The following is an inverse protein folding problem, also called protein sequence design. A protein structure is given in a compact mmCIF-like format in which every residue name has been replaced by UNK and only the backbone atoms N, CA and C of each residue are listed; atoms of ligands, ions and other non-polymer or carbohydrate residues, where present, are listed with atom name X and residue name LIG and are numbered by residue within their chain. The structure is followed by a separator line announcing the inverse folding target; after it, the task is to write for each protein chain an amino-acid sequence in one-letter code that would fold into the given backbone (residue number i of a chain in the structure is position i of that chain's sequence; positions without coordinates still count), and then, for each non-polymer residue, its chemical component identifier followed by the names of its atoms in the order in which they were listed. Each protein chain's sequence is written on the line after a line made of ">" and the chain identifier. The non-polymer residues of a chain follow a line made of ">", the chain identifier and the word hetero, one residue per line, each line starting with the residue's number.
data_IF_150291925931
#
_entry.id   IF_150291925931
#
_cell.length_a   1.000
_cell.length_b   1.000
_cell.length_c   1.000
_cell.angle_alpha   90.00
_cell.angle_beta   90.00
_cell.angle_gamma   90.00
#
_symmetry.space_group_name_H-M   'P 1'
#
loop_
_entity.id
_entity.type
_entity.pdbx_description
1 polymer ?
#
# COMPACT_ATOMS: atom_id res chain seq x y z
N UNK A 1 -50.65 1.75 -14.57
CA UNK A 1 -51.58 0.95 -15.26
C UNK A 1 -52.76 1.21 -15.17
N UNK A 2 -53.24 1.11 -13.66
CA UNK A 2 -54.99 1.00 -13.29
C UNK A 2 -55.44 3.03 -14.29
N UNK A 3 -54.70 3.79 -13.77
CA UNK A 3 -55.41 4.93 -14.75
C UNK A 3 -55.01 4.72 -16.46
N UNK A 4 -54.38 4.85 -16.84
CA UNK A 4 -54.42 4.11 -18.75
C UNK A 4 -55.58 3.19 -18.94
N UNK A 5 -55.86 2.18 -17.85
CA UNK A 5 -56.68 1.35 -18.48
C UNK A 5 -58.27 1.94 -17.71
N UNK A 6 -58.39 3.21 -17.02
CA UNK A 6 -59.48 4.00 -16.53
C UNK A 6 -59.90 5.24 -18.05
N UNK A 7 -58.71 5.36 -18.85
CA UNK A 7 -58.53 6.41 -19.36
C UNK A 7 -59.11 5.83 -21.06
N UNK A 8 -58.54 4.40 -21.10
CA UNK A 8 -58.77 3.44 -22.54
C UNK A 8 -60.19 2.95 -22.48
N UNK A 9 -60.73 2.48 -21.04
CA UNK A 9 -62.28 2.77 -20.95
C UNK A 9 -63.02 3.63 -20.85
N UNK A 10 -62.39 4.75 -20.41
CA UNK A 10 -63.09 6.33 -20.63
C UNK A 10 -63.49 6.53 -22.02
N UNK A 11 -62.45 6.50 -23.15
CA UNK A 11 -62.09 6.54 -24.50
C UNK A 11 -63.22 5.34 -24.94
N UNK A 12 -63.47 4.61 -24.31
CA UNK A 12 -63.74 3.63 -25.37
C UNK A 12 -65.64 3.32 -24.44
N UNK A 13 -65.84 4.23 -23.65
CA UNK A 13 -67.09 4.12 -23.01
C UNK A 13 -67.66 5.50 -24.25
N UNK A 14 -66.81 7.06 -24.32
CA UNK A 14 -67.30 7.58 -24.96
C UNK A 14 -67.17 7.20 -26.68
N UNK A 15 -66.49 6.76 -27.40
CA UNK A 15 -66.23 6.06 -28.65
C UNK A 15 -67.87 5.17 -28.82
N UNK A 16 -67.92 3.84 -27.62
CA UNK A 16 -69.37 3.47 -27.78
C UNK A 16 -70.95 4.36 -27.95
N UNK A 17 -70.45 5.05 -27.51
CA UNK A 17 -71.80 6.01 -26.77
C UNK A 17 -72.19 6.53 -28.09
N UNK A 18 -70.76 7.81 -28.75
CA UNK A 18 -70.84 8.12 -29.96
C UNK A 18 -71.25 7.84 -31.39
N UNK A 19 -70.58 6.44 -31.26
CA UNK A 19 -71.01 5.60 -32.24
C UNK A 19 -72.39 4.54 -32.13
N UNK A 20 -72.51 4.54 -31.42
CA UNK A 20 -74.22 4.36 -31.03
C UNK A 20 -75.22 5.57 -31.43
N UNK A 21 -74.93 6.96 -31.14
CA UNK A 21 -75.55 8.08 -31.12
C UNK A 21 -75.84 7.94 -32.58
N UNK A 22 -74.22 7.62 -33.60
CA UNK A 22 -74.12 8.19 -34.77
C UNK A 22 -74.87 6.78 -35.68
N UNK A 23 -74.68 5.50 -35.20
CA UNK A 23 -75.31 4.39 -35.65
C UNK A 23 -77.06 4.68 -35.28
N UNK A 24 -77.75 5.14 -34.36
CA UNK A 24 -79.21 5.28 -33.84
C UNK A 24 -79.24 6.43 -35.42
N UNK A 25 -78.42 7.50 -35.33
CA UNK A 25 -78.82 8.61 -36.54
C UNK A 25 -78.77 7.96 -37.54
N UNK A 26 -77.96 7.21 -37.93
CA UNK A 26 -77.79 6.75 -39.38
C UNK A 26 -78.84 5.61 -39.65
N UNK A 27 -79.55 4.54 -38.78
CA UNK A 27 -80.75 4.22 -38.47
C UNK A 27 -81.56 4.73 -38.62
N UNK A 28 -81.57 6.13 -38.35
CA UNK A 28 -83.12 7.31 -38.58
C UNK A 28 -82.95 8.13 -39.78
N UNK A 29 -81.23 7.61 -40.35
CA UNK A 29 -81.05 8.11 -41.75
C UNK A 29 -81.73 6.50 -43.15
N UNK A 30 -81.47 5.71 -42.52
CA UNK A 30 -81.96 4.06 -43.27
C UNK A 30 -83.67 4.53 -43.28
N UNK A 31 -84.08 4.88 -41.84
CA UNK A 31 -85.55 5.84 -42.28
C UNK A 31 -85.54 6.62 -42.72
N UNK A 32 -84.84 7.74 -43.32
CA UNK A 32 -85.17 8.83 -44.39
C UNK A 32 -85.35 8.10 -45.54
N UNK A 33 -84.37 7.25 -46.08
CA UNK A 33 -84.52 6.19 -46.90
C UNK A 33 -85.95 6.01 -47.55
N UNK A 34 -86.76 5.58 -45.69
CA UNK A 34 -87.48 4.91 -46.17
C UNK A 34 -89.09 6.04 -45.70
N UNK A 35 -88.48 6.94 -45.60
CA UNK A 35 -89.51 8.39 -45.29
C UNK A 35 -89.57 9.54 -46.38
N UNK A 36 -88.75 9.57 -47.45
CA UNK A 36 -88.41 9.78 -48.95
C UNK A 36 -89.50 8.64 -49.72
N UNK A 37 -89.76 7.78 -49.54
CA UNK A 37 -90.64 6.76 -50.02
C UNK A 37 -91.88 6.99 -49.48
N UNK A 38 -92.07 7.58 -48.42
CA UNK A 38 -93.72 7.24 -47.77
C UNK A 38 -94.77 8.72 -47.35
N UNK A 39 -93.44 9.67 -47.23
CA UNK A 39 -93.79 11.00 -46.84
C UNK A 39 -94.56 12.02 -47.74
N UNK A 40 -95.49 12.14 -48.57
CA UNK A 40 -96.34 13.42 -48.56
C UNK A 40 -96.65 14.37 -47.95
N UNK A 41 -96.67 15.21 -47.48
CA UNK A 41 -96.70 16.26 -46.50
C UNK A 41 -96.15 16.99 -45.60
N UNK A 42 -94.24 16.92 -46.35
CA UNK A 42 -93.87 18.01 -45.42
C UNK A 42 -93.58 19.24 -46.44
N UNK A 43 -94.00 20.63 -45.54
CA UNK A 43 -94.25 21.30 -46.04
C UNK A 43 -92.74 22.41 -46.28
N UNK A 44 -92.32 23.03 -47.85
CA UNK A 44 -91.19 22.70 -48.62
C UNK A 44 -90.27 23.55 -47.58
N UNK A 45 -91.04 24.48 -46.75
CA UNK A 45 -90.27 25.16 -45.49
C UNK A 45 -89.39 24.45 -44.25
N UNK A 46 -90.30 22.85 -43.87
CA UNK A 46 -89.99 22.01 -43.16
C UNK A 46 -88.67 21.32 -42.90
N UNK A 47 -88.95 20.38 -44.86
CA UNK A 47 -88.02 20.50 -45.15
C UNK A 47 -86.76 20.88 -45.81
N UNK A 48 -86.70 21.85 -46.34
CA UNK A 48 -85.41 22.98 -46.29
C UNK A 48 -84.79 23.09 -44.59
N UNK A 49 -85.89 23.13 -43.63
CA UNK A 49 -85.44 23.18 -42.29
C UNK A 49 -84.37 22.61 -41.55
N UNK A 50 -85.00 21.61 -42.44
CA UNK A 50 -84.21 19.90 -41.56
C UNK A 50 -83.47 19.76 -42.43
N UNK A 51 -83.15 19.78 -44.03
CA UNK A 51 -82.01 19.40 -44.86
C UNK A 51 -80.75 20.58 -43.92
N UNK A 52 -81.38 22.17 -44.09
CA UNK A 52 -80.12 22.67 -43.43
C UNK A 52 -79.69 22.22 -42.15
N UNK A 53 -80.58 21.69 -41.12
CA UNK A 53 -79.78 21.63 -39.68
C UNK A 53 -79.39 20.32 -39.83
N UNK A 54 -79.25 19.04 -40.49
CA UNK A 54 -78.79 17.84 -41.16
C UNK A 54 -77.14 18.33 -41.33
N UNK A 55 -77.53 19.42 -42.49
CA UNK A 55 -75.76 19.85 -43.30
C UNK A 55 -74.98 20.63 -42.10
N UNK A 56 -75.62 21.30 -41.18
CA UNK A 56 -75.11 21.64 -40.06
C UNK A 56 -74.65 21.13 -39.23
N UNK A 57 -75.32 19.26 -39.17
CA UNK A 57 -74.76 18.71 -38.22
C UNK A 57 -73.38 17.73 -38.75
N UNK A 58 -73.39 17.45 -40.01
CA UNK A 58 -72.76 16.78 -40.65
C UNK A 58 -71.65 17.68 -40.97
N UNK A 59 -71.54 19.10 -41.41
CA UNK A 59 -70.65 19.41 -40.99
C UNK A 59 -69.31 19.49 -40.04
N UNK A 60 -70.43 19.77 -38.98
CA UNK A 60 -69.76 19.38 -37.35
C UNK A 60 -68.91 18.10 -37.24
N UNK A 61 -69.22 16.94 -37.48
CA UNK A 61 -69.26 15.90 -37.40
C UNK A 61 -67.63 15.80 -38.63
N UNK A 62 -67.72 16.35 -39.39
CA UNK A 62 -66.67 16.73 -40.47
C UNK A 62 -65.32 17.34 -39.79
N UNK A 63 -65.41 18.31 -39.08
CA UNK A 63 -64.70 19.25 -38.43
C UNK A 63 -64.20 18.49 -37.21
N UNK A 64 -64.95 17.88 -36.45
CA UNK A 64 -64.72 16.88 -35.52
C UNK A 64 -63.63 15.94 -35.50
N UNK A 65 -63.94 15.16 -37.03
CA UNK A 65 -63.22 14.06 -37.68
C UNK A 65 -61.65 14.28 -38.25
N UNK A 66 -62.05 15.69 -39.12
CA UNK A 66 -60.38 16.47 -39.57
C UNK A 66 -59.37 16.86 -37.98
N UNK A 67 -59.97 17.03 -37.02
CA UNK A 67 -59.28 17.77 -35.64
C UNK A 67 -59.01 16.35 -35.16
N UNK A 68 -59.78 15.29 -35.14
CA UNK A 68 -59.13 14.16 -34.76
C UNK A 68 -58.31 13.44 -35.21
N UNK A 69 -58.27 13.52 -36.93
CA UNK A 69 -57.08 12.52 -37.72
C UNK A 69 -55.59 13.85 -37.53
N UNK A 70 -56.17 14.90 -36.99
CA UNK A 70 -54.85 15.65 -36.78
C UNK A 70 -54.02 15.26 -35.13
N UNK A 71 -54.79 15.06 -34.25
CA UNK A 71 -54.29 14.65 -33.01
C UNK A 71 -53.82 13.01 -33.32
N UNK A 72 -54.44 12.58 -34.17
CA UNK A 72 -53.91 11.03 -34.74
C UNK A 72 -52.48 11.01 -35.16
N UNK A 73 -52.18 12.18 -35.91
CA UNK A 73 -51.09 12.07 -36.53
C UNK A 73 -49.83 13.03 -35.46
N UNK A 74 -50.24 13.80 -35.18
CA UNK A 74 -49.46 13.81 -33.66
C UNK A 74 -49.14 12.94 -32.67
N UNK A 75 -50.03 12.31 -32.24
CA UNK A 75 -50.05 10.79 -31.49
C UNK A 75 -49.14 9.81 -32.05
N UNK A 76 -48.74 9.76 -33.65
CA UNK A 76 -48.02 8.94 -34.18
C UNK A 76 -46.69 9.66 -33.95
N UNK A 77 -46.37 10.46 -34.61
CA UNK A 77 -45.42 12.06 -34.27
C UNK A 77 -44.63 11.48 -33.00
N UNK A 78 -45.43 11.52 -31.92
CA UNK A 78 -44.76 11.38 -30.75
C UNK A 78 -44.33 9.89 -30.44
N UNK A 79 -45.13 9.43 -31.06
CA UNK A 79 -44.95 8.00 -30.76
C UNK A 79 -43.25 7.45 -30.95
N UNK A 80 -42.98 7.96 -32.47
CA UNK A 80 -41.87 7.39 -32.94
C UNK A 80 -40.71 8.31 -32.41
N UNK A 81 -40.85 9.69 -31.52
CA UNK A 81 -40.17 10.19 -30.81
C UNK A 81 -39.65 9.45 -29.75
N UNK A 82 -40.57 8.64 -29.44
CA UNK A 82 -40.63 7.33 -27.66
C UNK A 82 -39.90 6.56 -28.62
N UNK A 83 -39.95 6.00 -29.70
CA UNK A 83 -39.51 4.86 -30.11
C UNK A 83 -37.85 5.03 -30.07
N UNK A 84 -37.23 6.64 -30.78
CA UNK A 84 -36.28 7.05 -30.92
C UNK A 84 -35.18 7.01 -29.68
N UNK A 85 -35.82 7.59 -28.40
CA UNK A 85 -35.39 8.61 -27.38
C UNK A 85 -35.27 6.57 -26.50
N UNK A 86 -36.32 5.97 -26.38
CA UNK A 86 -35.93 4.00 -26.21
C UNK A 86 -34.88 3.42 -26.37
N UNK A 87 -34.40 3.79 -28.24
CA UNK A 87 -33.33 3.28 -28.78
C UNK A 87 -31.97 3.93 -28.11
N UNK A 88 -31.56 4.95 -28.23
CA UNK A 88 -30.75 6.00 -27.61
C UNK A 88 -30.77 5.17 -26.19
N UNK A 89 -31.31 5.44 -25.21
CA UNK A 89 -31.65 4.89 -23.96
C UNK A 89 -30.75 3.16 -23.89
N UNK A 90 -31.37 2.20 -24.97
CA UNK A 90 -30.79 1.07 -24.67
C UNK A 90 -29.26 0.85 -25.35
N UNK A 91 -28.95 1.88 -25.83
CA UNK A 91 -27.52 1.93 -26.65
C UNK A 91 -26.48 2.06 -25.34
N UNK A 92 -26.90 3.26 -24.52
CA UNK A 92 -26.46 3.55 -23.39
C UNK A 92 -26.40 2.66 -22.52
N UNK A 93 -27.51 1.44 -22.49
CA UNK A 93 -27.70 0.41 -21.25
C UNK A 93 -26.63 -0.42 -21.95
N UNK A 94 -26.11 -0.76 -23.36
CA UNK A 94 -25.38 -1.66 -23.25
C UNK A 94 -24.12 -1.04 -23.59
N UNK A 95 -23.64 0.27 -23.73
CA UNK A 95 -22.15 0.92 -23.33
C UNK A 95 -21.72 0.92 -21.84
N UNK A 96 -22.65 1.03 -20.74
CA UNK A 96 -22.66 1.23 -19.33
C UNK A 96 -22.19 -0.57 -19.04
N UNK A 97 -23.23 -1.49 -19.48
CA UNK A 97 -22.80 -3.07 -19.26
C UNK A 97 -21.11 -3.52 -19.64
N UNK A 98 -20.74 -2.98 -20.38
CA UNK A 98 -19.22 -3.31 -21.20
C UNK A 98 -18.32 -2.24 -19.72
N UNK A 99 -18.49 -1.46 -20.05
CA UNK A 99 -17.92 0.10 -18.94
C UNK A 99 -18.17 -0.90 -16.91
N UNK A 100 -18.89 -1.54 -16.68
CA UNK A 100 -18.99 -2.45 -15.63
C UNK A 100 -18.40 -3.84 -15.17
N UNK A 101 -18.39 -4.67 -16.47
CA UNK A 101 -17.71 -5.65 -16.92
C UNK A 101 -16.34 -5.06 -16.60
N UNK A 102 -15.43 -4.38 -17.33
CA UNK A 102 -14.17 -3.60 -16.58
C UNK A 102 -14.09 -3.14 -15.59
N UNK A 103 -14.85 -2.78 -14.98
CA UNK A 103 -14.88 -2.06 -13.36
C UNK A 103 -14.59 -3.71 -12.62
N UNK A 104 -15.64 -4.30 -12.47
CA UNK A 104 -15.57 -5.34 -12.12
C UNK A 104 -13.99 -6.43 -12.21
N UNK A 105 -13.79 -6.35 -13.30
CA UNK A 105 -12.33 -7.04 -13.44
C UNK A 105 -11.15 -6.47 -12.56
N UNK A 106 -11.58 -5.27 -12.39
CA UNK A 106 -10.73 -3.91 -11.93
C UNK A 106 -10.76 -4.48 -10.41
N UNK A 107 -11.83 -4.54 -10.23
CA UNK A 107 -12.04 -4.70 -8.75
C UNK A 107 -11.64 -6.47 -8.10
N UNK A 108 -11.73 -6.84 -8.94
CA UNK A 108 -10.88 -8.18 -8.71
C UNK A 108 -9.60 -8.33 -8.14
N UNK A 109 -9.28 -7.54 -9.40
CA UNK A 109 -7.48 -7.30 -9.33
C UNK A 109 -7.02 -6.52 -7.88
N UNK A 110 -7.58 -5.77 -7.62
CA UNK A 110 -7.23 -4.82 -6.44
C UNK A 110 -7.64 -5.75 -5.60
N UNK A 111 -8.86 -6.42 -4.77
CA UNK A 111 -8.76 -7.70 -4.38
C UNK A 111 -7.88 -9.04 -4.31
N UNK A 112 -7.05 -8.80 -4.97
CA UNK A 112 -5.75 -9.84 -5.42
C UNK A 112 -4.52 -8.85 -4.96
N UNK A 113 -4.94 -7.45 -5.33
CA UNK A 113 -2.95 -7.22 -5.13
C UNK A 113 -3.56 -6.25 -3.36
N UNK A 114 -4.37 -6.60 -2.85
CA UNK A 114 -4.91 -6.25 -1.45
C UNK A 114 -3.72 -7.43 -0.70
N UNK A 115 -4.46 -8.83 -1.19
CA UNK A 115 -3.77 -9.63 -0.93
C UNK A 115 -2.61 -10.29 -0.42
N UNK A 116 -2.07 -9.88 -1.69
CA UNK A 116 -0.44 -9.48 -2.11
C UNK A 116 0.39 -8.86 -1.27
N UNK A 117 -0.37 -7.33 -1.16
CA UNK A 117 0.07 -6.43 -0.33
C UNK A 117 0.42 -7.03 1.57
N UNK A 118 -0.40 -7.66 1.79
CA UNK A 118 -1.00 -8.26 3.13
C UNK A 118 -0.25 -9.17 3.76
N UNK A 119 0.22 -10.38 2.40
CA UNK A 119 1.23 -11.26 3.10
C UNK A 119 2.53 -10.44 2.75
N UNK A 120 2.75 -9.48 2.35
CA UNK A 120 4.25 -9.33 2.22
C UNK A 120 4.30 -8.03 3.47
N UNK A 121 2.96 -7.79 4.05
CA UNK A 121 3.13 -6.98 5.45
C UNK A 121 3.59 -7.79 6.31
N UNK A 122 2.80 -9.37 6.66
CA UNK A 122 3.50 -10.22 6.82
C UNK A 122 5.03 -10.68 7.53
N UNK A 123 5.34 -11.22 6.50
CA UNK A 123 6.92 -11.28 6.05
C UNK A 123 7.77 -10.03 6.30
N UNK A 124 7.39 -9.15 6.38
CA UNK A 124 8.11 -7.80 6.51
C UNK A 124 8.19 -7.62 7.99
N UNK A 125 6.79 -7.90 8.71
CA UNK A 125 6.56 -8.18 10.15
C UNK A 125 7.72 -9.22 10.74
N UNK A 126 7.52 -10.19 10.53
CA UNK A 126 8.53 -11.42 10.30
C UNK A 126 9.88 -10.84 10.67
N UNK A 127 10.62 -10.30 9.28
CA UNK A 127 11.52 -9.51 9.58
C UNK A 127 12.29 -8.77 10.32
N UNK A 128 11.24 -7.47 10.63
CA UNK A 128 11.64 -6.71 11.39
C UNK A 128 11.49 -7.06 13.05
N UNK A 129 11.10 -8.52 13.17
CA UNK A 129 11.01 -9.31 14.45
C UNK A 129 12.43 -9.68 14.87
N UNK A 130 12.52 -10.42 13.16
CA UNK A 130 14.39 -11.28 13.86
C UNK A 130 15.00 -10.26 13.52
N UNK A 131 15.34 -9.09 12.97
CA UNK A 131 16.34 -7.87 13.35
C UNK A 131 16.54 -7.04 14.42
N UNK A 132 15.48 -7.34 15.18
CA UNK A 132 15.03 -6.64 16.34
C UNK A 132 16.01 -7.67 17.31
N UNK A 133 15.62 -8.88 17.35
CA UNK A 133 16.42 -9.75 17.83
C UNK A 133 17.95 -10.01 18.14
N UNK A 134 18.13 -10.03 16.67
CA UNK A 134 19.82 -9.72 15.83
C UNK A 134 20.38 -8.65 16.55
N UNK A 135 19.77 -7.43 16.75
CA UNK A 135 20.44 -5.96 17.40
C UNK A 135 20.39 -6.28 18.51
N UNK A 136 19.57 -6.76 19.31
CA UNK A 136 19.39 -7.10 21.18
C UNK A 136 20.72 -8.09 21.23
N UNK A 137 20.87 -9.23 20.25
CA UNK A 137 22.29 -10.21 20.63
C UNK A 137 23.38 -8.95 20.17
N UNK A 138 23.59 -8.06 19.53
CA UNK A 138 24.62 -7.72 18.99
C UNK A 138 24.98 -6.75 19.94
N UNK A 139 24.22 -6.03 20.46
CA UNK A 139 24.17 -5.25 21.62
C UNK A 139 24.93 -5.97 22.95
N UNK A 140 24.37 -6.77 23.36
CA UNK A 140 24.73 -7.66 24.48
C UNK A 140 26.04 -8.46 24.43
N UNK A 141 26.44 -8.50 22.78
CA UNK A 141 28.26 -9.08 22.17
C UNK A 141 29.06 -7.61 22.93
N UNK A 142 28.46 -6.59 21.92
CA UNK A 142 29.15 -5.16 22.33
C UNK A 142 29.54 -4.98 23.49
N UNK A 143 28.29 -4.84 24.97
CA UNK A 143 28.45 -4.61 26.04
C UNK A 143 29.73 -5.66 26.97
N UNK A 144 29.44 -6.79 25.99
CA UNK A 144 30.46 -8.00 26.71
C UNK A 144 31.77 -7.93 25.85
N UNK A 145 31.91 -6.90 24.78
CA UNK A 145 33.20 -6.76 24.66
C UNK A 145 33.82 -5.38 25.34
N UNK A 146 33.33 -4.30 25.40
CA UNK A 146 33.45 -3.37 26.25
C UNK A 146 34.47 -3.86 27.95
N UNK A 147 33.06 -4.86 28.83
CA UNK A 147 33.89 -5.43 29.47
C UNK A 147 35.07 -5.98 30.02
N UNK A 148 34.73 -6.71 28.32
CA UNK A 148 36.60 -7.71 28.21
C UNK A 148 37.86 -6.73 28.03
N UNK A 149 37.02 -5.91 27.27
CA UNK A 149 39.02 -4.39 27.22
C UNK A 149 38.81 -3.61 28.48
N UNK A 150 37.77 -3.14 28.95
CA UNK A 150 38.54 -2.87 30.70
C UNK A 150 38.82 -3.84 31.55
N UNK A 151 38.81 -4.80 31.66
CA UNK A 151 39.70 -5.78 32.19
C UNK A 151 41.17 -5.88 31.37
N UNK A 152 41.18 -5.98 30.26
CA UNK A 152 42.22 -6.45 29.19
C UNK A 152 43.38 -4.60 29.68
N UNK A 153 43.07 -3.38 30.29
CA UNK A 153 43.45 -2.20 29.94
C UNK A 153 44.05 -2.35 31.79
N UNK A 154 43.25 -2.93 32.80
CA UNK A 154 43.75 -3.12 34.01
C UNK A 154 44.65 -4.30 33.46
N UNK A 155 44.93 -5.45 32.96
CA UNK A 155 45.66 -6.29 33.11
C UNK A 155 46.98 -5.71 32.37
N UNK A 156 47.01 -4.82 31.53
CA UNK A 156 48.29 -3.94 30.83
C UNK A 156 48.81 -3.09 31.91
N UNK A 157 47.55 -2.31 32.81
CA UNK A 157 48.05 -1.73 33.72
C UNK A 157 49.34 -2.36 34.69
N UNK A 158 48.80 -3.83 35.14
CA UNK A 158 49.21 -4.64 36.44
C UNK A 158 50.44 -4.84 35.78
N UNK A 159 51.20 -5.12 34.39
CA UNK A 159 52.00 -5.79 33.77
C UNK A 159 52.75 -4.88 33.52
N UNK A 160 52.59 -3.41 33.69
CA UNK A 160 53.69 -2.15 33.30
C UNK A 160 54.02 -1.84 34.69
N UNK A 161 53.25 -1.87 36.06
CA UNK A 161 53.63 -1.88 37.35
C UNK A 161 54.64 -2.88 37.62
N UNK A 162 54.50 -4.12 37.21
CA UNK A 162 55.26 -5.19 37.70
C UNK A 162 56.82 -4.82 36.71
N UNK A 163 57.05 -5.02 35.53
CA UNK A 163 58.20 -4.47 35.06
C UNK A 163 58.90 -3.13 35.30
N UNK A 164 57.97 -1.61 35.73
CA UNK A 164 58.73 -1.10 36.34
C UNK A 164 59.05 -1.63 38.21
N UNK A 165 58.61 -2.15 38.77
CA UNK A 165 59.72 -3.16 39.87
C UNK A 165 60.28 -3.89 39.43
N UNK A 166 60.59 -4.51 38.27
CA UNK A 166 61.63 -5.69 37.70
C UNK A 166 63.04 -4.42 37.57
N UNK A 167 62.60 -3.50 36.59
CA UNK A 167 63.22 -2.37 36.89
C UNK A 167 64.18 -1.74 37.77
N UNK A 168 63.74 -1.05 38.86
CA UNK A 168 64.14 -1.20 39.94
C UNK A 168 64.95 -2.05 40.94
N UNK A 169 64.63 -2.90 40.95
CA UNK A 169 65.32 -4.36 41.18
C UNK A 169 66.76 -4.55 40.38
N UNK A 170 66.57 -4.54 39.49
CA UNK A 170 67.56 -4.50 38.17
C UNK A 170 69.16 -3.54 38.08
N UNK A 171 68.46 -2.36 38.68
CA UNK A 171 69.46 -0.90 39.17
C UNK A 171 69.81 -1.61 40.24
N UNK A 172 69.27 -2.11 41.63
CA UNK A 172 69.97 -2.40 43.00
C UNK A 172 70.75 -3.49 42.34
N UNK A 173 71.02 -4.32 42.11
CA UNK A 173 71.67 -5.61 41.18
C UNK A 173 72.77 -4.74 40.56
N UNK A 174 72.64 -4.38 40.09
CA UNK A 174 73.52 -3.33 39.27
C UNK A 174 74.17 -2.52 40.11
N UNK A 175 73.64 -1.94 41.38
CA UNK A 175 74.88 -1.04 42.46
C UNK A 175 75.49 -1.94 43.02
N UNK A 176 74.72 -3.25 43.69
CA UNK A 176 75.49 -4.43 44.24
C UNK A 176 76.44 -4.80 43.59
N UNK A 177 76.96 -5.38 42.03
CA UNK A 177 77.91 -6.12 41.30
C UNK A 177 79.11 -5.45 40.90
N UNK A 178 78.27 -3.78 40.71
CA UNK A 178 79.33 -2.39 41.32
C UNK A 178 80.79 -2.91 42.38
N UNK A 179 79.75 -2.43 43.53
CA UNK A 179 80.20 -2.73 44.80
C UNK A 179 81.03 -4.49 44.79
N UNK A 180 80.78 -5.80 44.68
CA UNK A 180 81.41 -6.64 44.23
C UNK A 180 82.49 -6.46 43.30
N UNK A 181 82.39 -6.15 42.53
CA UNK A 181 84.11 -5.11 41.56
C UNK A 181 84.74 -4.41 42.38
N UNK A 182 84.12 -3.48 42.72
CA UNK A 182 85.57 -2.88 43.30
C UNK A 182 86.01 -3.86 44.82
N UNK A 183 85.47 -4.04 45.64
CA UNK A 183 85.34 -5.25 46.40
C UNK A 183 86.68 -6.20 46.26
N UNK A 184 86.54 -6.73 44.81
CA UNK A 184 87.32 -7.57 43.96
C UNK A 184 88.75 -6.88 43.89
N UNK A 185 88.55 -5.92 43.19
CA UNK A 185 89.81 -4.83 42.64
C UNK A 185 90.41 -4.88 44.06
N UNK A 186 89.84 -4.45 45.54
CA UNK A 186 90.68 -3.63 46.47
C UNK A 186 91.43 -5.52 47.10
N UNK A 187 90.73 -6.73 46.93
CA UNK A 187 91.34 -7.37 47.41
C UNK A 187 91.97 -8.38 46.22
N UNK A 188 92.25 -7.80 45.48
CA UNK A 188 93.25 -8.31 44.18
C UNK A 188 94.90 -7.62 44.60
N UNK A 189 94.33 -6.25 45.31
CA UNK A 189 95.41 -5.74 45.07
C UNK A 189 96.24 -5.64 46.74
N UNK A 190 95.20 -5.99 47.32
CA UNK A 190 95.92 -6.48 48.92
C UNK A 190 96.64 -7.50 48.86
N UNK A 191 95.76 -8.96 48.07
CA UNK A 191 96.75 -9.74 47.78
C UNK A 191 98.09 -10.08 47.02
N UNK A 192 97.84 -9.25 46.33
CA UNK A 192 99.38 -8.67 45.49
C UNK A 192 100.46 -7.99 46.08
N UNK A 193 100.35 -6.78 47.00
CA UNK A 193 100.68 -6.79 48.06
C UNK A 193 101.39 -7.67 48.98
N UNK A 194 100.77 -8.39 49.51
CA UNK A 194 100.86 -9.76 50.39
C UNK A 194 101.92 -10.65 49.93
N UNK A 195 101.51 -10.90 48.66
CA UNK A 195 102.60 -11.64 47.52
C UNK A 195 103.70 -11.28 47.58
N UNK A 196 104.11 -9.85 47.53
CA UNK A 196 105.29 -8.99 47.21
C UNK A 196 105.94 -9.18 48.60
N UNK A 197 105.30 -8.79 49.70
CA UNK A 197 106.09 -8.89 51.08
C UNK A 197 106.25 -10.30 51.65
N UNK A 198 105.73 -11.24 50.95
CA UNK A 198 105.60 -13.00 51.38
C UNK A 198 107.03 -13.33 50.58
N UNK A 199 107.45 -12.38 49.12
CA UNK A 199 108.16 -12.71 48.59
C UNK A 199 109.86 -12.28 49.18
N UNK A 200 109.43 -11.03 50.07
CA UNK A 200 110.52 -10.13 50.58
C UNK A 200 110.99 -11.41 51.48
N UNK A 201 110.19 -11.38 52.77
CA UNK A 201 110.17 -12.68 53.78
C UNK A 201 110.88 -13.61 53.89
N UNK A 202 111.41 -14.33 51.89
CA UNK A 202 112.39 -15.30 51.92
C UNK A 202 111.96 -16.72 52.60
N UNK A 203 112.78 -17.57 53.07
CA UNK A 203 111.94 -18.79 53.27
C UNK A 203 110.88 -18.63 54.70
N UNK A 204 110.66 -17.67 55.23
CA UNK A 204 109.96 -17.83 56.63
C UNK A 204 108.54 -17.25 55.87
N UNK A 205 108.29 -16.64 54.86
CA UNK A 205 107.69 -15.96 54.15
C UNK A 205 106.70 -16.82 52.86
N UNK A 206 107.13 -18.09 52.78
CA UNK A 206 106.75 -18.98 51.54
C UNK A 206 105.14 -19.66 52.01
N UNK A 207 104.76 -19.93 53.18
CA UNK A 207 103.43 -20.43 53.54
C UNK A 207 102.58 -18.86 52.80
N UNK A 208 103.08 -18.10 53.97
CA UNK A 208 101.85 -16.33 53.32
C UNK A 208 102.14 -16.60 51.85
N UNK A 209 103.32 -16.06 51.10
CA UNK A 209 103.15 -16.25 49.76
C UNK A 209 101.68 -17.12 48.50
N UNK A 210 102.16 -18.22 49.01
CA UNK A 210 100.54 -19.47 48.61
C UNK A 210 99.68 -19.15 49.31
N UNK A 211 99.42 -18.49 50.64
CA UNK A 211 98.08 -18.34 50.80
C UNK A 211 97.63 -16.64 50.10
N UNK A 212 98.75 -16.17 49.61
CA UNK A 212 98.12 -14.77 48.91
C UNK A 212 98.01 -14.76 47.45
N UNK A 213 98.74 -16.22 46.86
CA UNK A 213 98.64 -16.08 45.36
C UNK A 213 97.09 -16.75 45.02
N UNK A 214 96.65 -17.55 46.29
CA UNK A 214 95.12 -18.23 46.08
C UNK A 214 94.50 -17.09 46.64
N UNK A 215 94.77 -16.22 47.28
CA UNK A 215 93.56 -15.03 47.47
C UNK A 215 93.61 -14.22 46.05
N UNK A 216 94.73 -14.22 45.67
CA UNK A 216 94.42 -13.41 44.43
C UNK A 216 93.69 -13.91 42.50
N UNK A 217 93.84 -14.90 43.15
CA UNK A 217 93.22 -16.00 42.01
C UNK A 217 92.10 -15.80 42.47
N UNK A 218 91.26 -16.40 43.51
CA UNK A 218 89.69 -15.80 43.95
C UNK A 218 89.24 -14.57 43.70
N UNK A 219 89.96 -13.75 43.97
CA UNK A 219 89.90 -12.14 43.64
C UNK A 219 89.66 -11.82 41.99
N UNK A 220 90.71 -12.80 41.83
CA UNK A 220 90.21 -12.34 40.06
C UNK A 220 88.96 -13.51 39.36
N UNK A 221 89.12 -14.28 40.15
CA UNK A 221 87.98 -14.96 39.58
C UNK A 221 86.36 -14.33 39.96
N UNK A 222 86.84 -13.58 41.32
CA UNK A 222 85.71 -12.89 41.54
C UNK A 222 85.08 -11.80 40.74
N UNK A 223 85.61 -11.26 39.93
CA UNK A 223 85.79 -10.11 39.15
C UNK A 223 85.37 -10.63 38.09
N UNK A 224 85.83 -11.34 37.50
CA UNK A 224 85.32 -12.32 36.13
C UNK A 224 84.16 -12.21 36.54
N UNK A 225 83.25 -12.78 37.52
CA UNK A 225 81.99 -13.67 37.59
C UNK A 225 81.24 -11.69 37.63
N UNK A 226 82.02 -11.03 38.57
CA UNK A 226 80.94 -10.30 38.77
C UNK A 226 80.92 -9.32 37.26
N UNK A 227 81.81 -9.41 36.42
CA UNK A 227 82.13 -8.75 34.60
C UNK A 227 80.75 -9.56 34.12
N UNK A 228 80.64 -10.93 34.65
CA UNK A 228 79.42 -11.35 33.81
C UNK A 228 78.13 -11.31 33.88
N UNK A 229 78.19 -10.79 35.74
CA UNK A 229 76.72 -10.67 35.67
C UNK A 229 75.94 -9.16 35.73
N UNK A 230 77.19 -8.41 35.61
CA UNK A 230 76.77 -6.89 34.70
C UNK A 230 76.65 -6.68 33.19
N UNK A 231 76.88 -8.12 32.27
CA UNK A 231 76.84 -8.30 31.43
C UNK A 231 75.36 -8.65 31.34
N UNK A 232 74.79 -9.64 32.10
CA UNK A 232 73.56 -10.16 32.46
C UNK A 232 72.64 -8.71 32.63
N UNK A 233 72.66 -8.47 33.50
CA UNK A 233 72.04 -7.25 33.79
C UNK A 233 71.57 -5.88 32.64
N UNK A 234 72.95 -5.83 31.77
CA UNK A 234 72.40 -5.06 31.03
C UNK A 234 71.98 -5.15 30.12
N UNK A 235 72.06 -6.86 29.29
CA UNK A 235 71.00 -7.26 28.76
C UNK A 235 69.55 -7.23 29.38
N UNK A 236 69.77 -8.10 30.02
CA UNK A 236 68.38 -7.71 30.92
C UNK A 236 67.55 -6.65 30.99
N UNK A 237 68.39 -5.26 31.24
CA UNK A 237 67.84 -3.82 31.10
C UNK A 237 67.19 -3.62 29.79
N UNK A 238 67.94 -4.05 28.24
CA UNK A 238 67.63 -3.84 27.20
C UNK A 238 66.22 -4.72 27.10
N UNK A 239 65.69 -6.04 27.26
CA UNK A 239 65.17 -6.73 27.27
C UNK A 239 63.43 -6.04 27.63
N UNK A 240 64.00 -5.32 29.02
CA UNK A 240 62.84 -5.06 30.21
C UNK A 240 62.39 -3.29 29.28
N UNK A 241 63.52 -2.55 28.37
CA UNK A 241 63.00 -1.37 28.21
C UNK A 241 62.49 -1.75 26.60
N UNK A 242 62.73 -2.83 25.81
CA UNK A 242 62.39 -3.29 25.20
C UNK A 242 60.19 -3.59 24.99
N UNK A 243 60.70 -4.15 26.25
CA UNK A 243 59.06 -5.17 26.67
C UNK A 243 57.99 -3.51 27.00
N UNK A 244 58.62 -2.53 27.65
CA UNK A 244 58.30 -1.13 28.28
C UNK A 244 57.88 -0.41 26.93
N UNK A 245 58.58 0.06 25.84
CA UNK A 245 58.24 0.18 24.36
C UNK A 245 56.81 -0.54 24.24
N UNK A 246 56.74 -2.05 23.83
CA UNK A 246 55.33 -2.83 23.29
C UNK A 246 54.81 -2.70 24.49
N UNK A 247 54.17 -2.89 25.97
CA UNK A 247 53.62 -2.43 26.71
C UNK A 247 52.79 -0.72 26.50
N UNK A 248 53.42 0.39 26.38
CA UNK A 248 53.24 1.79 26.15
C UNK A 248 52.13 1.11 24.76
N UNK A 249 52.61 0.87 23.01
CA UNK A 249 51.75 -0.04 21.99
C UNK A 249 50.28 -0.22 22.13
N UNK A 250 50.89 -1.29 23.54
CA UNK A 250 49.51 -2.29 23.46
C UNK A 250 48.69 -1.61 24.65
N UNK A 251 48.94 -0.67 25.47
CA UNK A 251 47.84 0.00 26.13
C UNK A 251 47.38 1.38 25.19
N UNK A 252 48.08 1.80 24.13
CA UNK A 252 47.35 2.73 23.34
C UNK A 252 46.41 2.11 22.21
N UNK A 253 46.62 0.44 21.63
CA UNK A 253 45.72 0.15 20.91
C UNK A 253 44.69 -0.40 21.62
N UNK A 254 44.53 -0.79 23.05
CA UNK A 254 43.89 -1.27 23.82
C UNK A 254 42.77 0.12 24.36
N UNK A 255 43.07 0.87 24.06
CA UNK A 255 42.48 2.61 24.36
C UNK A 255 41.53 2.81 22.97
N UNK A 256 42.17 2.71 21.87
CA UNK A 256 41.61 3.06 20.43
C UNK A 256 40.96 1.62 20.43
N UNK A 257 40.95 0.53 20.73
CA UNK A 257 39.79 -0.85 20.96
C UNK A 257 38.87 -0.42 21.30
N UNK A 258 38.93 0.55 22.61
CA UNK A 258 37.06 0.85 23.60
C UNK A 258 36.41 2.15 22.95
N UNK A 259 37.09 2.86 22.30
CA UNK A 259 36.80 3.60 21.02
C UNK A 259 35.80 3.08 20.34
N UNK A 260 36.27 2.53 19.71
CA UNK A 260 35.71 1.46 18.48
C UNK A 260 34.44 0.70 18.50
N UNK A 261 34.81 -0.07 20.20
CA UNK A 261 33.59 -0.96 20.20
C UNK A 261 32.55 -0.14 20.94
N UNK A 262 32.84 0.85 21.24
CA UNK A 262 32.12 2.11 22.00
C UNK A 262 31.05 2.75 21.18
N UNK A 263 31.79 3.18 19.83
CA UNK A 263 30.89 3.44 18.67
C UNK A 263 30.54 2.63 17.80
N UNK A 264 30.56 0.72 17.91
CA UNK A 264 29.95 0.16 17.34
C UNK A 264 28.78 0.00 18.46
N UNK A 265 28.46 0.15 20.02
CA UNK A 265 27.45 0.45 20.93
C UNK A 265 25.99 1.14 20.36
N UNK A 266 26.49 2.20 19.83
CA UNK A 266 25.80 3.73 19.41
C UNK A 266 25.32 3.16 17.88
N UNK A 267 25.88 2.31 17.21
CA UNK A 267 25.54 2.03 16.02
C UNK A 267 24.71 0.80 16.40
N UNK A 268 24.50 -0.22 16.73
CA UNK A 268 23.57 -1.31 17.39
C UNK A 268 22.10 -0.66 17.80
N UNK A 269 22.25 0.57 19.31
CA UNK A 269 20.96 1.23 19.33
C UNK A 269 20.17 1.98 18.42
N UNK A 270 21.51 2.72 17.42
CA UNK A 270 20.47 3.29 16.15
C UNK A 270 19.48 2.47 15.54
N UNK A 271 20.27 0.92 15.09
CA UNK A 271 19.71 0.37 14.63
C UNK A 271 18.28 -0.06 15.27
N UNK A 272 18.38 -0.39 16.09
CA UNK A 272 17.39 -0.57 16.85
C UNK A 272 16.10 0.46 17.15
N UNK A 273 16.48 1.58 17.14
CA UNK A 273 15.07 3.40 17.44
C UNK A 273 14.91 2.63 15.60
N UNK A 274 15.64 2.27 14.78
CA UNK A 274 15.29 1.92 13.63
C UNK A 274 14.11 1.16 13.13
N UNK A 275 14.31 0.18 13.67
CA UNK A 275 13.66 -1.17 13.44
C UNK A 275 12.48 -0.67 14.45
N UNK A 276 12.50 -0.10 15.38
CA UNK A 276 10.94 0.37 16.21
C UNK A 276 10.15 0.95 15.57
N UNK A 277 11.00 2.01 14.87
CA UNK A 277 10.19 3.30 13.60
C UNK A 277 9.88 2.48 12.24
N UNK A 278 10.35 1.03 12.05
CA UNK A 278 10.26 0.68 11.23
C UNK A 278 8.98 -0.35 10.94
N UNK A 279 8.60 -0.68 12.74
CA UNK A 279 7.60 -1.66 13.25
C UNK A 279 6.57 -0.37 12.80
N UNK A 280 6.11 0.66 13.39
CA UNK A 280 5.06 1.54 13.30
C UNK A 280 5.01 1.99 12.11
N UNK A 281 5.71 2.11 10.77
CA UNK A 281 5.51 2.10 9.53
C UNK A 281 4.51 0.77 8.86
N UNK A 282 5.05 -0.39 9.24
CA UNK A 282 4.27 -1.64 9.21
C UNK A 282 3.06 -1.69 9.35
N UNK A 283 2.72 -1.27 10.81
CA UNK A 283 1.33 -0.64 11.39
C UNK A 283 0.70 -0.45 10.73
N UNK A 284 1.27 1.12 10.42
CA UNK A 284 0.37 2.03 9.40
C UNK A 284 0.04 1.34 8.04
N UNK A 285 0.91 0.60 7.23
CA UNK A 285 0.84 0.40 5.91
C UNK A 285 -0.16 -0.78 6.01
N UNK A 286 -0.44 -1.64 7.17
CA UNK A 286 -1.49 -2.59 7.54
C UNK A 286 -2.79 -2.07 7.76
N UNK A 287 -2.93 -0.72 8.39
CA UNK A 287 -4.00 0.07 8.37
C UNK A 287 -4.68 0.68 7.36
N UNK A 288 -3.84 0.85 6.31
CA UNK A 288 -4.03 1.81 5.27
C UNK A 288 -4.49 0.56 4.07
N UNK A 289 -4.01 -0.90 3.88
CA UNK A 289 -4.73 -2.21 3.38
C UNK A 289 -5.78 -2.35 3.49
N UNK A 290 -5.86 -2.60 4.85
CA UNK A 290 -7.64 -2.87 5.25
C UNK A 290 -8.38 -1.45 4.63
N UNK A 291 -8.18 -0.48 4.73
CA UNK A 291 -8.82 1.04 4.18
C UNK A 291 -9.11 0.31 2.58
N UNK A 292 -8.12 -0.04 1.75
CA UNK A 292 -8.00 -0.13 0.71
C UNK A 292 -9.35 -1.73 0.82
N UNK A 293 -9.06 -2.19 1.26
CA UNK A 293 -9.87 -3.60 0.96
C UNK A 293 -11.63 -3.32 1.45
N UNK A 294 -11.77 -2.78 2.09
CA UNK A 294 -13.16 -2.48 2.50
C UNK A 294 -13.78 -1.19 1.27
N UNK A 295 -12.67 -0.59 1.11
CA UNK A 295 -13.19 0.29 -0.36
C UNK A 295 -13.33 -0.60 -1.66
N UNK A 296 -12.13 -1.52 -1.90
CA UNK A 296 -12.54 -2.49 -2.94
C UNK A 296 -14.21 -3.06 -2.47
N UNK A 297 -14.35 -3.48 -1.60
CA UNK A 297 -15.47 -4.21 -1.62
C UNK A 297 -16.64 -3.37 -1.84
N UNK A 298 -16.91 -1.99 -0.96
CA UNK A 298 -17.46 -1.11 -1.05
C UNK A 298 -17.90 -0.85 -3.05
N UNK A 299 -16.52 -0.78 -3.71
CA UNK A 299 -16.96 -0.58 -5.37
C UNK A 299 -17.82 -2.37 -6.22
N UNK A 300 -17.09 -3.16 -5.48
CA UNK A 300 -17.86 -4.15 -6.06
C UNK A 300 -19.96 -4.20 -6.00
N UNK A 301 -19.68 -3.85 -4.56
CA UNK A 301 -21.51 -3.83 -4.25
C UNK A 301 -22.06 -2.81 -5.28
N UNK A 302 -21.24 -1.97 -5.58
CA UNK A 302 -21.93 -0.61 -6.26
C UNK A 302 -21.95 -1.16 -7.49
N UNK A 303 -20.92 -1.57 -8.04
CA UNK A 303 -21.38 -2.89 -9.88
C UNK A 303 -22.30 -3.42 -9.82
N UNK A 304 -23.00 -4.26 -8.02
CA UNK A 304 -23.86 -4.77 -8.60
C UNK A 304 -25.52 -4.01 -8.83
N UNK A 305 -25.13 -3.27 -8.32
CA UNK A 305 -26.71 -2.47 -7.86
C UNK A 305 -26.41 -1.80 -9.67
N UNK A 306 -25.27 -1.51 -10.13
CA UNK A 306 -25.13 -0.58 -11.41
C UNK A 306 -25.88 -2.01 -12.66
N UNK A 307 -25.43 -3.21 -12.57
CA UNK A 307 -25.61 -4.05 -12.93
C UNK A 307 -27.32 -4.20 -12.83
N UNK A 308 -27.67 -4.34 -11.60
CA UNK A 308 -29.02 -4.49 -11.44
C UNK A 308 -29.93 -3.28 -12.22
N UNK A 309 -29.16 -1.74 -11.47
CA UNK A 309 -30.13 -0.87 -12.52
C UNK A 309 -30.24 -0.84 -14.16
N UNK A 310 -29.54 -1.44 -14.99
CA UNK A 310 -29.18 -1.68 -16.34
C UNK A 310 -29.99 -2.65 -16.86
N UNK A 311 -30.16 -4.24 -15.59
CA UNK A 311 -31.00 -4.95 -16.18
C UNK A 311 -32.54 -4.62 -15.72
N UNK A 312 -32.79 -3.58 -15.20
CA UNK A 312 -34.41 -3.25 -14.89
C UNK A 312 -34.52 -2.10 -16.44
N UNK A 313 -33.51 -1.27 -16.44
CA UNK A 313 -33.74 -0.28 -17.64
C UNK A 313 -34.02 -1.01 -18.99
N UNK A 314 -33.31 -2.32 -18.94
CA UNK A 314 -33.66 -3.30 -20.44
C UNK A 314 -34.74 -3.49 -20.28
N UNK A 315 -35.10 -3.98 -19.39
CA UNK A 315 -37.17 -4.71 -19.01
C UNK A 315 -37.89 -3.43 -19.33
N UNK A 316 -37.78 -2.11 -18.90
CA UNK A 316 -38.47 -1.15 -19.33
C UNK A 316 -38.22 -0.44 -20.84
N UNK A 317 -37.50 -0.59 -20.84
CA UNK A 317 -37.49 -0.43 -23.04
C UNK A 317 -38.22 -1.28 -23.51
N UNK A 318 -38.10 -2.71 -22.68
CA UNK A 318 -38.92 -3.58 -23.58
C UNK A 318 -39.82 -3.18 -23.62
N UNK A 319 -40.98 -3.20 -21.98
CA UNK A 319 -41.99 -2.68 -22.04
C UNK A 319 -42.81 -1.62 -22.73
N UNK A 320 -41.90 -0.44 -22.95
CA UNK A 320 -42.21 0.93 -23.95
C UNK A 320 -42.12 0.48 -25.81
N UNK A 321 -41.27 -0.72 -25.60
CA UNK A 321 -41.42 -0.77 -27.25
C UNK A 321 -42.48 -1.58 -27.64
N UNK A 322 -43.29 -2.62 -26.62
CA UNK A 322 -44.31 -2.93 -26.36
C UNK A 322 -45.68 -2.73 -26.76
N UNK A 323 -45.35 -1.41 -25.76
CA UNK A 323 -46.64 0.08 -25.62
C UNK A 323 -46.74 0.45 -26.93
N UNK A 324 -45.47 0.69 -27.66
CA UNK A 324 -45.21 1.70 -28.91
C UNK A 324 -45.93 0.89 -30.00
N UNK A 325 -45.87 -0.61 -30.27
CA UNK A 325 -46.43 -0.93 -31.06
C UNK A 325 -48.16 -1.20 -30.83
N UNK A 326 -48.26 -1.41 -29.64
CA UNK A 326 -50.23 -0.96 -29.04
C UNK A 326 -50.16 -0.12 -29.90
N UNK A 327 -50.12 1.42 -29.78
CA UNK A 327 -50.33 2.53 -29.68
C UNK A 327 -50.22 2.79 -31.40
N UNK A 328 -48.93 2.49 -32.16
CA UNK A 328 -49.42 2.43 -33.99
C UNK A 328 -50.39 1.71 -34.19
N UNK A 329 -50.52 0.31 -33.75
CA UNK A 329 -51.90 -0.49 -34.11
C UNK A 329 -53.10 0.50 -33.58
N UNK A 330 -53.14 0.71 -32.47
CA UNK A 330 -54.49 1.80 -32.14
C UNK A 330 -54.53 2.80 -33.10
N UNK A 331 -53.96 3.83 -33.71
CA UNK A 331 -53.63 4.70 -34.34
C UNK A 331 -54.05 4.99 -35.83
N UNK A 332 -53.66 3.04 -36.57
CA UNK A 332 -53.70 3.10 -37.57
C UNK A 332 -55.72 2.14 -37.94
N UNK A 333 -56.04 1.75 -36.69
CA UNK A 333 -57.26 1.15 -36.46
C UNK A 333 -58.35 2.50 -36.76
N UNK A 334 -57.99 3.76 -35.97
CA UNK A 334 -58.79 4.78 -35.61
C UNK A 334 -58.34 5.13 -37.09
N UNK A 335 -57.63 5.27 -37.31
CA UNK A 335 -57.71 6.34 -39.22
C UNK A 335 -58.31 5.50 -39.71
N UNK A 336 -57.95 4.29 -39.88
CA UNK A 336 -58.76 3.07 -41.00
C UNK A 336 -60.37 3.46 -40.43
N UNK A 337 -60.85 3.32 -39.30
CA UNK A 337 -62.71 3.55 -38.81
C UNK A 337 -63.15 5.45 -39.62
N UNK A 338 -62.01 6.36 -39.10
CA UNK A 338 -62.32 7.44 -39.58
C UNK A 338 -62.57 7.73 -40.78
N UNK A 339 -61.52 7.43 -41.68
CA UNK A 339 -61.96 7.61 -43.46
C UNK A 339 -63.23 6.52 -43.61
N UNK A 340 -63.27 5.76 -42.76
CA UNK A 340 -64.86 5.13 -43.54
C UNK A 340 -66.06 6.10 -43.04
N UNK A 341 -65.59 6.80 -41.92
CA UNK A 341 -66.70 7.78 -41.30
C UNK A 341 -66.81 9.10 -42.62
N UNK A 342 -65.91 9.64 -43.00
CA UNK A 342 -66.04 10.88 -43.58
C UNK A 342 -66.68 9.84 -44.98
N UNK A 343 -66.09 9.24 -45.55
CA UNK A 343 -66.79 8.85 -46.28
C UNK A 343 -68.36 8.53 -46.51
N UNK A 344 -68.80 8.44 -45.61
CA UNK A 344 -70.48 7.97 -45.33
C UNK A 344 -71.05 9.26 -45.15
N UNK A 345 -70.27 10.26 -44.39
CA UNK A 345 -70.40 11.56 -44.29
C UNK A 345 -70.79 12.48 -45.49
N UNK A 346 -69.71 12.06 -46.52
CA UNK A 346 -69.77 12.77 -47.70
C UNK A 346 -71.14 11.82 -48.77
N UNK A 347 -70.94 10.44 -49.12
CA UNK A 347 -72.08 9.95 -49.38
C UNK A 347 -73.87 10.37 -48.91
N UNK A 348 -73.65 10.58 -47.63
CA UNK A 348 -75.06 11.27 -47.48
C UNK A 348 -75.05 12.91 -47.81
N UNK A 349 -74.26 13.23 -47.71
CA UNK A 349 -74.29 14.95 -48.34
C UNK A 349 -74.35 14.87 -49.86
N UNK A 350 -73.82 13.58 -50.33
CA UNK A 350 -74.22 13.78 -51.61
C UNK A 350 -75.72 13.46 -52.47
N UNK A 351 -76.16 12.38 -51.69
CA UNK A 351 -77.58 11.83 -51.73
C UNK A 351 -78.67 12.51 -51.44
N UNK A 352 -78.34 13.51 -50.44
CA UNK A 352 -79.41 14.50 -50.02
C UNK A 352 -79.36 15.77 -50.32
N UNK A 353 -77.99 16.39 -50.86
CA UNK A 353 -78.13 17.84 -51.19
C UNK A 353 -77.98 18.23 -52.78
N UNK A 354 -77.26 16.96 -53.49
CA UNK A 354 -78.28 16.86 -55.26
C UNK A 354 -78.98 16.80 -55.48
#
# INVERSE_FOLDING_TARGET
>A
MRKRKEYIGWLKLQWTKRTKQILEKANEIDEVDNLEKENKELNDIELVSFKKKLDHELQGLLSFFHMLSKDIEQSVELTNQIAFDVSEMMYGVENQSETVKNYSEIGNKMKTQVFTVTNSIDATYGHVKNTKYETQQGNQVVISAINQMAKLQESTYNVIEAIGKLVGSSEQIGKITTTIKEISDQTNLLALNASIEAARAGREGFGFAVIAQEIRKLSEQTHQAANQISILISTNKKDIQNVNVALNTTRDDVSESIHLVDSAGLLFENISNLITRTSEEVDEVMLSTKQVEEETDSIQESIEQVVTTSNIMEQEAQSIFANIQQQVSAAEHIELNHLKIIEKIEQIKITLFN
#
